data_IF_067034802431
#
_entry.id   IF_067034802431
#
_cell.length_a   1.000
_cell.length_b   1.000
_cell.length_c   1.000
_cell.angle_alpha   90.00
_cell.angle_beta   90.00
_cell.angle_gamma   90.00
#
_symmetry.space_group_name_H-M   'P 1'
#
loop_
_entity.id
_entity.type
_entity.pdbx_description
1 polymer ?
#
# COMPACT_ATOMS: atom_id res chain seq x y z
N UNK A 1 4.52 -5.71 28.40
CA UNK A 1 3.74 -6.17 27.54
C UNK A 1 3.87 -5.46 26.23
N UNK A 2 4.91 -6.28 25.37
CA UNK A 2 4.34 -5.29 24.39
C UNK A 2 3.38 -5.66 23.19
N UNK A 3 2.50 -4.61 23.02
CA UNK A 3 1.64 -4.80 22.04
C UNK A 3 1.53 -5.26 20.85
N UNK A 4 0.57 -5.80 20.30
CA UNK A 4 1.08 -6.63 19.09
C UNK A 4 1.95 -5.58 18.21
N UNK A 5 3.08 -5.65 17.50
CA UNK A 5 3.07 -4.95 16.77
C UNK A 5 2.65 -4.50 15.57
N UNK A 6 2.29 -3.12 15.31
CA UNK A 6 1.10 -2.99 14.01
C UNK A 6 2.57 -2.85 13.22
N UNK A 7 2.07 -4.10 12.20
CA UNK A 7 2.95 -4.60 10.74
C UNK A 7 2.36 -3.94 9.57
N UNK A 8 2.58 -3.20 8.97
CA UNK A 8 2.63 -2.36 7.63
C UNK A 8 3.50 -2.90 6.55
N UNK A 9 2.36 -3.43 5.44
CA UNK A 9 3.07 -3.61 4.20
C UNK A 9 2.81 -2.78 3.04
N UNK A 10 3.81 -2.56 2.39
CA UNK A 10 4.18 -1.41 1.92
C UNK A 10 3.91 -2.21 0.18
N UNK A 11 3.19 -1.41 -0.32
CA UNK A 11 2.82 -2.23 -1.70
C UNK A 11 3.05 -1.15 -2.88
N UNK A 12 4.24 -0.73 -3.52
CA UNK A 12 4.16 0.16 -4.51
C UNK A 12 3.32 -0.78 -5.73
N UNK A 13 2.38 0.19 -6.49
CA UNK A 13 1.60 -0.12 -7.33
C UNK A 13 1.34 0.28 -8.83
N UNK A 14 1.65 0.26 -9.88
CA UNK A 14 1.46 0.95 -11.13
C UNK A 14 0.64 0.05 -12.37
N UNK A 15 -0.08 0.11 -12.55
CA UNK A 15 -1.41 -0.58 -13.37
C UNK A 15 -1.37 -2.16 -13.53
N UNK A 16 -1.84 -2.27 -11.91
CA UNK A 16 -2.01 -3.32 -10.88
C UNK A 16 -3.50 -3.50 -11.00
N UNK A 17 -4.36 -2.83 -11.82
CA UNK A 17 -5.69 -2.63 -11.07
C UNK A 17 -6.39 -4.43 -10.77
N UNK A 18 -5.87 -5.70 -12.11
CA UNK A 18 -6.67 -6.61 -11.65
C UNK A 18 -6.06 -7.57 -10.84
N UNK A 19 -5.38 -7.21 -10.06
CA UNK A 19 -4.04 -8.28 -8.62
C UNK A 19 -4.29 -7.76 -7.73
N UNK A 20 -4.20 -6.50 -7.64
CA UNK A 20 -3.58 -5.78 -6.65
C UNK A 20 -4.81 -5.99 -5.54
N UNK A 21 -6.24 -5.85 -5.58
CA UNK A 21 -7.08 -6.36 -4.57
C UNK A 21 -6.90 -7.37 -3.82
N UNK A 22 -6.38 -8.73 -4.58
CA UNK A 22 -6.36 -9.87 -4.20
C UNK A 22 -4.73 -9.72 -2.98
N UNK A 23 -4.06 -9.02 -3.54
CA UNK A 23 -2.64 -8.81 -2.94
C UNK A 23 -2.75 -7.93 -1.44
N UNK A 24 -3.60 -6.94 -1.60
CA UNK A 24 -4.25 -6.57 -0.18
C UNK A 24 -5.41 -7.41 0.64
N UNK A 25 -6.19 -8.34 0.22
CA UNK A 25 -7.28 -8.95 0.44
C UNK A 25 -6.26 -10.00 1.60
N UNK A 26 -4.99 -10.47 0.97
CA UNK A 26 -4.05 -11.72 1.28
C UNK A 26 -3.30 -11.02 2.76
N UNK A 27 -3.14 -9.67 2.10
CA UNK A 27 -2.32 -8.93 3.56
C UNK A 27 -3.21 -8.71 4.78
N UNK A 28 -4.03 -8.18 4.51
CA UNK A 28 -5.31 -8.01 5.61
C UNK A 28 -5.70 -9.34 6.37
N UNK A 29 -5.81 -10.26 5.62
CA UNK A 29 -6.13 -11.53 6.39
C UNK A 29 -5.12 -12.40 7.37
N UNK A 30 -3.66 -11.72 7.15
CA UNK A 30 -2.69 -12.08 7.71
C UNK A 30 -2.37 -11.10 9.12
N UNK A 31 -3.70 -10.25 8.86
CA UNK A 31 -3.92 -9.44 9.87
C UNK A 31 -2.70 -8.06 10.59
N UNK A 32 -2.18 -7.80 8.89
CA UNK A 32 -1.63 -6.59 8.76
C UNK A 32 -2.20 -5.22 7.95
N UNK A 33 -1.65 -4.17 8.17
CA UNK A 33 -2.18 -3.24 7.43
C UNK A 33 -1.55 -3.11 6.21
N UNK A 34 -2.24 -3.04 5.14
CA UNK A 34 -1.67 -2.87 3.63
C UNK A 34 -1.99 -1.69 3.17
N UNK A 35 -0.51 -0.63 2.79
CA UNK A 35 -0.58 0.54 2.72
C UNK A 35 0.08 0.42 0.94
N UNK A 36 -0.77 0.90 -0.38
CA UNK A 36 -0.65 0.69 -1.21
C UNK A 36 -0.31 1.74 -2.05
N UNK A 37 0.54 2.13 -2.84
CA UNK A 37 1.32 3.36 -2.86
C UNK A 37 1.41 3.10 -4.57
N UNK A 38 -0.11 4.03 -4.94
CA UNK A 38 0.20 3.65 -6.39
C UNK A 38 0.25 4.81 -7.09
N UNK A 39 1.80 4.13 -7.95
CA UNK A 39 2.71 5.26 -8.74
C UNK A 39 2.15 5.92 -9.65
N UNK A 40 1.17 6.78 -9.83
CA UNK A 40 0.45 6.85 -11.18
C UNK A 40 -0.01 6.73 -12.06
N UNK A 41 -0.80 5.19 -11.74
CA UNK A 41 -1.72 4.27 -12.87
C UNK A 41 -2.34 4.57 -13.40
N UNK A 42 -2.48 4.61 -14.80
CA UNK A 42 -4.09 5.08 -15.56
C UNK A 42 -4.90 4.54 -15.64
N UNK A 43 -4.91 2.83 -14.86
CA UNK A 43 -6.01 2.05 -14.68
C UNK A 43 -6.65 2.02 -13.40
N UNK A 44 -7.76 1.30 -13.30
CA UNK A 44 -8.26 0.72 -11.79
C UNK A 44 -7.24 0.67 -10.03
N UNK A 45 -6.13 0.53 -10.97
CA UNK A 45 -5.06 0.02 -9.92
C UNK A 45 -5.12 1.01 -8.20
N UNK A 46 -5.59 2.31 -8.23
CA UNK A 46 -6.02 2.43 -6.50
C UNK A 46 -7.39 2.46 -6.29
N UNK A 47 -8.40 2.49 -6.92
CA UNK A 47 -9.41 2.21 -6.91
C UNK A 47 -9.25 0.67 -6.53
N UNK A 48 -9.30 -0.11 -7.00
CA UNK A 48 -8.94 -1.65 -6.58
C UNK A 48 -8.65 -2.12 -5.20
N UNK A 49 -7.16 -1.26 -5.00
CA UNK A 49 -6.70 -1.16 -3.60
C UNK A 49 -7.60 -0.71 -2.46
N UNK A 50 -8.33 0.36 -3.10
CA UNK A 50 -9.49 1.35 -1.88
C UNK A 50 -10.22 0.47 -1.52
N UNK A 51 -11.02 -0.60 -2.32
CA UNK A 51 -12.13 -1.39 -2.21
C UNK A 51 -11.41 -2.27 -1.54
N UNK A 52 -10.50 -3.23 -1.89
CA UNK A 52 -9.96 -4.06 -0.45
C UNK A 52 -9.64 -4.07 0.33
N UNK A 53 -9.87 -2.42 0.79
CA UNK A 53 -9.68 -2.19 2.18
C UNK A 53 -8.54 -1.75 2.42
N UNK A 54 -6.92 -1.22 1.72
CA UNK A 54 -5.74 -0.70 1.50
C UNK A 54 -6.28 0.72 2.19
N UNK A 55 -4.91 1.24 2.61
CA UNK A 55 -4.26 2.75 2.61
C UNK A 55 -3.86 2.74 1.68
N UNK A 56 -4.21 4.04 0.65
CA UNK A 56 -3.66 4.20 -0.65
C UNK A 56 -3.49 5.51 -1.00
N UNK A 57 -1.73 5.97 -1.01
CA UNK A 57 -1.36 7.33 -1.38
C UNK A 57 -0.95 6.86 -2.51
N UNK A 58 -1.72 8.30 -3.11
CA UNK A 58 -1.36 8.06 -5.23
C UNK A 58 -0.14 9.24 -5.71
N UNK A 59 0.74 8.85 -6.33
CA UNK A 59 2.01 9.52 -6.94
C UNK A 59 0.93 10.76 -8.12
N UNK A 60 1.10 11.52 -8.34
CA UNK A 60 0.35 12.08 -9.43
C UNK A 60 0.82 11.83 -10.84
N UNK A 61 2.19 11.17 -10.94
CA UNK A 61 2.93 10.93 -12.11
C UNK A 61 4.14 9.43 -11.50
N UNK A 62 4.38 8.92 -12.15
CA UNK A 62 5.22 7.65 -11.84
C UNK A 62 6.69 8.44 -11.59
N UNK A 63 6.95 7.74 -10.22
CA UNK A 63 8.39 8.16 -9.48
C UNK A 63 9.03 6.98 -9.37
N UNK A 64 8.92 6.37 -10.14
CA UNK A 64 9.56 4.88 -9.79
C UNK A 64 9.32 4.16 -8.87
N UNK A 65 9.43 2.80 -8.43
CA UNK A 65 9.47 1.46 -7.89
C UNK A 65 9.86 2.29 -5.87
N UNK A 66 11.22 2.92 -5.99
CA UNK A 66 12.31 3.46 -4.70
C UNK A 66 11.38 4.72 -4.46
N UNK A 67 10.70 5.63 -5.11
CA UNK A 67 10.17 6.12 -4.43
C UNK A 67 9.08 6.07 -3.68
N UNK A 68 7.80 5.22 -4.45
CA UNK A 68 7.08 4.62 -3.95
C UNK A 68 7.14 3.57 -2.33
N UNK A 69 8.19 3.06 -3.02
CA UNK A 69 8.63 2.32 -1.46
C UNK A 69 8.95 3.21 -0.43
N UNK A 70 9.96 4.43 -0.83
CA UNK A 70 10.10 5.50 0.40
C UNK A 70 9.03 6.18 0.77
N UNK A 71 7.62 6.16 0.01
CA UNK A 71 6.69 7.51 0.26
C UNK A 71 5.96 6.42 1.54
N UNK A 72 5.78 5.06 1.42
CA UNK A 72 5.14 4.04 1.89
C UNK A 72 5.50 3.65 3.29
N UNK A 73 7.07 3.66 3.40
CA UNK A 73 7.81 3.96 4.29
C UNK A 73 7.37 4.61 5.28
N UNK A 74 7.63 6.07 4.74
CA UNK A 74 7.65 7.25 5.34
C UNK A 74 6.13 7.43 6.16
N UNK A 75 5.21 7.07 5.59
CA UNK A 75 3.69 6.73 6.41
C UNK A 75 3.60 5.71 7.01
N UNK A 76 4.17 4.54 6.99
CA UNK A 76 3.75 3.80 8.27
C UNK A 76 4.94 3.95 9.09
N UNK A 77 6.35 4.38 8.68
CA UNK A 77 6.72 5.52 10.21
C UNK A 77 6.35 6.35 11.01
N UNK A 78 5.52 7.10 10.29
CA UNK A 78 4.28 8.20 10.57
C UNK A 78 3.78 7.70 11.68
N UNK A 79 2.56 6.63 10.98
CA UNK A 79 2.27 5.90 11.90
C UNK A 79 2.51 5.30 13.16
N UNK A 80 3.90 4.95 13.30
CA UNK A 80 4.45 4.48 14.29
C UNK A 80 4.50 2.92 14.60
N UNK A 81 4.82 2.74 12.71
CA UNK A 81 5.44 1.48 12.98
C UNK A 81 6.89 1.00 13.24
N UNK A 82 6.46 0.02 14.30
CA UNK A 82 8.04 -1.00 14.74
C UNK A 82 9.18 -1.30 13.52
#
# INVERSE_FOLDING_TARGET
MVSPAQVYVVVPAYNEGPVIGRVVADVRRAGHTAVVVDDGSSDATAQAACVAGAIVIKHPFNLGQGAALQTGIDYALAQRAE
#
